data_IF_831482148348
#
_entry.id   IF_831482148348
#
_cell.length_a   1.000
_cell.length_b   1.000
_cell.length_c   1.000
_cell.angle_alpha   90.00
_cell.angle_beta   90.00
_cell.angle_gamma   90.00
#
_symmetry.space_group_name_H-M   'P 1'
#
loop_
_entity.id
_entity.type
_entity.pdbx_description
1 polymer ?
#
# COMPACT_ATOMS: atom_id res chain seq x y z
N UNK A 1 17.76 13.41 7.91
CA UNK A 1 16.79 13.70 6.97
C UNK A 1 16.48 12.82 5.74
N UNK A 2 15.66 12.13 6.36
CA UNK A 2 14.65 10.95 5.26
C UNK A 2 13.74 11.63 4.36
N UNK A 3 13.86 11.27 3.38
CA UNK A 3 12.82 11.78 2.70
C UNK A 3 12.20 10.56 1.47
N UNK A 4 11.19 10.21 2.17
CA UNK A 4 10.54 8.73 1.77
C UNK A 4 9.94 9.25 0.68
N UNK A 5 9.82 9.57 -0.73
CA UNK A 5 8.68 9.98 -1.93
C UNK A 5 9.57 9.41 -3.03
N UNK A 6 9.49 8.26 -3.27
CA UNK A 6 9.39 8.35 -3.96
C UNK A 6 7.77 7.88 -4.59
N UNK A 7 6.97 8.49 -5.00
CA UNK A 7 5.41 8.38 -6.15
C UNK A 7 6.45 8.40 -7.03
N UNK A 8 6.24 6.99 -7.77
CA UNK A 8 6.63 6.55 -9.00
C UNK A 8 4.98 7.48 -9.87
N UNK A 9 4.95 8.70 -10.47
CA UNK A 9 4.11 9.32 -10.91
C UNK A 9 4.05 8.75 -12.65
N UNK A 10 3.40 7.94 -12.86
CA UNK A 10 2.76 7.40 -14.29
C UNK A 10 1.72 8.74 -14.32
N UNK A 11 1.71 8.74 -15.61
CA UNK A 11 1.45 9.92 -16.66
C UNK A 11 0.09 9.99 -16.79
N UNK A 12 -0.29 11.36 -15.82
CA UNK A 12 -1.61 11.95 -16.27
C UNK A 12 -2.31 12.54 -17.64
N UNK A 13 -3.33 11.63 -17.87
CA UNK A 13 -3.94 11.91 -18.71
C UNK A 13 -5.21 13.13 -18.51
N UNK A 14 -4.25 14.57 -19.48
CA UNK A 14 -5.30 15.46 -19.18
C UNK A 14 -6.45 15.45 -20.23
N UNK A 15 -7.70 15.95 -19.44
CA UNK A 15 -9.07 15.58 -19.92
C UNK A 15 -8.54 17.07 -20.88
N UNK A 16 -8.54 16.54 -22.13
CA UNK A 16 -9.09 17.59 -23.27
C UNK A 16 -10.53 17.02 -23.94
N UNK A 17 -11.02 18.40 -23.06
CA UNK A 17 -12.70 18.70 -23.87
C UNK A 17 -12.24 19.02 -25.55
N UNK A 18 -13.22 18.28 -26.13
CA UNK A 18 -13.07 18.47 -27.81
C UNK A 18 -14.68 18.07 -28.73
N UNK A 19 -15.77 19.00 -28.32
CA UNK A 19 -16.69 19.36 -29.60
C UNK A 19 -16.15 17.92 -31.04
N UNK A 20 -17.51 17.53 -31.27
CA UNK A 20 -18.32 16.90 -32.43
C UNK A 20 -17.96 17.33 -33.43
N UNK A 21 -17.18 16.04 -34.92
CA UNK A 21 -17.13 16.27 -35.68
C UNK A 21 -16.84 15.03 -36.33
N UNK A 22 -18.11 14.86 -36.82
CA UNK A 22 -18.53 13.31 -37.96
C UNK A 22 -17.94 13.19 -39.36
N UNK A 23 -17.54 11.99 -39.19
CA UNK A 23 -17.29 11.13 -40.21
C UNK A 23 -16.77 9.52 -40.64
N UNK A 24 -16.83 8.97 -41.59
CA UNK A 24 -17.71 7.35 -41.31
C UNK A 24 -16.27 6.45 -41.63
N UNK A 25 -16.85 5.65 -40.90
CA UNK A 25 -16.31 3.91 -41.47
C UNK A 25 -14.81 3.62 -41.48
N UNK A 26 -14.04 3.14 -40.21
CA UNK A 26 -13.50 1.78 -40.68
C UNK A 26 -13.92 0.72 -38.93
N UNK A 27 -14.70 0.04 -39.35
CA UNK A 27 -14.76 -0.86 -37.98
C UNK A 27 -13.50 -2.02 -38.27
N UNK A 28 -12.69 -1.95 -37.78
CA UNK A 28 -11.32 -2.44 -37.14
C UNK A 28 -11.73 -2.94 -35.52
N UNK A 29 -12.09 -4.03 -35.33
CA UNK A 29 -12.31 -4.60 -34.83
C UNK A 29 -10.94 -4.08 -33.31
N UNK A 30 -11.63 -3.37 -32.46
CA UNK A 30 -10.89 -3.30 -31.53
C UNK A 30 -10.52 -4.54 -30.63
N UNK A 31 -9.69 -5.71 -30.72
CA UNK A 31 -9.01 -5.99 -29.44
C UNK A 31 -9.44 -5.12 -28.21
N UNK A 32 -9.91 -4.74 -27.44
CA UNK A 32 -10.17 -4.15 -26.25
C UNK A 32 -8.93 -5.04 -25.49
N UNK A 33 -7.60 -4.09 -25.80
CA UNK A 33 -6.25 -4.15 -24.78
C UNK A 33 -7.09 -3.92 -23.60
N UNK A 34 -7.18 -4.74 -22.41
CA UNK A 34 -7.55 -4.84 -21.21
C UNK A 34 -6.45 -3.18 -20.87
N UNK A 35 -6.19 -2.43 -20.50
CA UNK A 35 -5.40 -1.87 -19.82
C UNK A 35 -4.74 -2.25 -18.82
N UNK A 36 -3.18 -2.32 -18.94
CA UNK A 36 -2.65 -3.52 -17.83
C UNK A 36 -3.47 -2.18 -16.28
N UNK A 37 -3.92 -3.34 -15.29
CA UNK A 37 -4.18 -3.00 -14.15
C UNK A 37 -2.90 -2.15 -13.71
N UNK A 38 -3.16 -1.03 -13.35
CA UNK A 38 -1.80 -0.74 -12.90
C UNK A 38 -2.06 -0.46 -11.54
N UNK A 39 -0.88 -1.19 -10.83
CA UNK A 39 -1.11 -1.41 -9.63
C UNK A 39 0.09 -0.36 -8.91
N UNK A 40 0.10 0.21 -8.11
CA UNK A 40 0.85 0.48 -7.07
C UNK A 40 1.33 0.25 -5.50
N UNK A 41 2.17 0.28 -5.47
CA UNK A 41 3.28 0.08 -3.72
C UNK A 41 3.68 1.50 -3.47
N UNK A 42 2.84 1.78 -2.62
CA UNK A 42 3.22 2.73 -0.87
C UNK A 42 3.61 2.44 0.22
N UNK A 43 4.82 2.78 0.37
CA UNK A 43 6.12 2.51 1.48
C UNK A 43 5.76 3.16 3.07
N UNK A 44 5.35 2.28 4.06
CA UNK A 44 4.91 3.00 5.20
C UNK A 44 5.77 3.24 6.13
N UNK A 45 6.31 1.83 5.57
CA UNK A 45 7.71 1.76 7.33
C UNK A 45 8.45 1.05 7.49
N UNK A 46 9.79 0.22 7.10
CA UNK A 46 10.29 -1.26 7.90
C UNK A 46 10.05 -2.15 6.47
N UNK A 47 9.06 -3.20 7.11
CA UNK A 47 8.42 -4.16 5.93
C UNK A 47 6.76 -3.58 5.36
N UNK A 48 6.49 -2.54 6.15
CA UNK A 48 4.97 -2.43 5.85
C UNK A 48 4.95 -1.43 4.80
N UNK A 49 4.20 -2.20 3.83
CA UNK A 49 4.00 -1.67 3.06
C UNK A 49 2.51 -2.26 2.34
N UNK A 50 1.84 -0.89 1.70
CA UNK A 50 0.73 -0.81 1.22
C UNK A 50 0.38 -0.85 -0.42
N UNK A 51 -0.11 -2.43 -0.55
CA UNK A 51 0.25 -2.55 -2.05
C UNK A 51 -1.49 -2.47 -3.03
N UNK A 52 -1.33 -2.03 -4.03
CA UNK A 52 -2.68 -1.97 -5.09
C UNK A 52 -2.45 -2.34 -6.07
N UNK A 53 -3.79 -3.75 -6.32
CA UNK A 53 -3.46 -4.34 -7.32
C UNK A 53 -4.40 -4.92 -7.77
N UNK A 54 -4.71 -4.69 -9.26
CA UNK A 54 -6.37 -5.55 -9.94
C UNK A 54 -7.63 -4.19 -8.54
N UNK A 55 -8.03 -5.43 -8.31
CA UNK A 55 -9.35 -4.86 -7.44
C UNK A 55 -8.92 -5.21 -5.43
N UNK A 56 -7.74 -5.22 -5.39
CA UNK A 56 -6.83 -6.07 -3.99
C UNK A 56 -6.08 -4.67 -3.39
N UNK A 57 -6.50 -4.57 -1.90
CA UNK A 57 -5.40 -3.90 -1.49
C UNK A 57 -4.93 -4.40 -0.35
N UNK A 58 -3.60 -4.66 -0.24
CA UNK A 58 -2.74 -5.50 0.78
C UNK A 58 -2.01 -4.66 1.36
N UNK A 59 -1.45 -5.38 2.84
CA UNK A 59 -0.87 -4.62 3.68
C UNK A 59 -0.22 -5.75 4.18
N UNK A 60 1.08 -5.55 3.95
CA UNK A 60 2.44 -6.55 4.27
C UNK A 60 3.08 -6.45 5.72
N UNK A 61 3.10 -7.14 6.45
CA UNK A 61 4.04 -6.56 7.76
C UNK A 61 3.50 -5.78 8.80
N UNK A 62 2.32 -5.57 8.77
CA UNK A 62 1.87 -3.84 9.60
C UNK A 62 2.87 -3.99 10.84
N UNK A 63 2.98 -2.09 10.81
CA UNK A 63 3.82 -1.74 12.00
C UNK A 63 3.84 -0.60 11.35
N UNK A 64 3.19 0.45 12.79
CA UNK A 64 2.62 1.36 12.83
C UNK A 64 3.26 2.34 14.34
N UNK A 65 4.01 1.94 15.28
CA UNK A 65 5.01 2.18 16.29
C UNK A 65 6.07 3.23 15.50
N UNK A 66 5.97 4.77 16.31
CA UNK A 66 6.71 5.60 16.01
C UNK A 66 8.06 6.05 16.49
N UNK A 67 8.99 7.00 15.89
CA UNK A 67 10.57 7.32 16.52
C UNK A 67 10.62 6.67 17.60
N UNK A 68 11.88 5.97 18.14
CA UNK A 68 12.04 5.87 19.52
C UNK A 68 10.77 5.30 19.94
N UNK A 69 10.00 4.56 19.90
CA UNK A 69 9.45 3.35 19.99
C UNK A 69 10.26 1.76 19.98
N UNK A 70 10.12 1.59 21.26
CA UNK A 70 10.91 -0.37 21.52
C UNK A 70 9.63 -1.30 21.28
N UNK A 71 10.18 -2.43 20.59
CA UNK A 71 9.12 -3.62 20.18
C UNK A 71 10.25 -5.02 20.51
N UNK A 72 9.51 -5.37 20.92
CA UNK A 72 9.71 -6.88 21.36
C UNK A 72 10.18 -7.85 20.15
N UNK A 73 11.36 -8.58 19.98
CA UNK A 73 12.33 -9.29 18.84
C UNK A 73 11.86 -10.76 19.42
N UNK A 74 11.38 -11.14 20.88
CA UNK A 74 11.68 -12.57 21.34
C UNK A 74 12.75 -12.63 21.96
N UNK A 75 13.37 -13.53 23.18
CA UNK A 75 14.51 -13.98 23.88
C UNK A 75 14.59 -12.53 25.26
N UNK A 76 14.07 -11.56 25.03
CA UNK A 76 14.55 -10.14 26.36
C UNK A 76 15.35 -9.49 25.20
N UNK A 77 15.50 -9.34 23.58
CA UNK A 77 15.84 -8.52 22.64
C UNK A 77 14.66 -7.66 22.20
N UNK A 78 14.93 -6.35 22.09
CA UNK A 78 14.47 -5.43 21.78
C UNK A 78 15.07 -4.73 21.15
N UNK A 79 14.54 -4.08 19.72
CA UNK A 79 14.37 -3.06 18.76
C UNK A 79 13.99 -1.69 19.04
N UNK A 80 14.84 -0.69 18.46
CA UNK A 80 13.97 0.54 18.60
C UNK A 80 13.91 1.29 17.11
N UNK A 81 12.49 1.88 17.13
CA UNK A 81 11.96 2.38 15.53
C UNK A 81 13.14 3.74 15.29
N UNK A 82 13.45 3.61 14.07
CA UNK A 82 14.46 4.95 13.93
C UNK A 82 13.56 5.66 13.03
N UNK A 83 12.47 5.40 12.32
CA UNK A 83 11.54 6.50 11.92
C UNK A 83 10.23 6.03 12.00
N UNK A 84 9.48 7.45 11.25
CA UNK A 84 7.93 7.60 12.35
C UNK A 84 7.48 6.32 10.94
N UNK A 85 6.28 5.87 11.32
CA UNK A 85 5.46 5.45 9.51
C UNK A 85 4.80 6.47 8.70
N UNK A 86 4.98 6.00 7.41
CA UNK A 86 4.70 7.66 6.43
C UNK A 86 3.33 7.87 6.96
N UNK A 87 2.39 6.88 7.21
CA UNK A 87 0.75 7.19 7.84
C UNK A 87 0.65 6.54 8.98
N UNK A 88 -0.60 7.00 9.57
CA UNK A 88 -0.88 6.11 10.81
C UNK A 88 -1.94 5.25 10.33
N UNK A 89 -2.09 4.23 11.13
CA UNK A 89 -2.91 2.68 11.49
C UNK A 89 -4.66 3.35 10.57
N UNK A 90 -5.05 4.69 11.20
CA UNK A 90 -6.48 4.66 11.09
C UNK A 90 -6.42 5.57 9.75
N UNK A 91 -5.27 5.89 8.71
CA UNK A 91 -5.49 6.40 7.60
C UNK A 91 -5.22 5.51 6.43
N UNK A 92 -5.32 4.46 6.98
CA UNK A 92 -5.36 2.66 5.91
C UNK A 92 -6.78 2.96 5.12
N UNK A 93 -6.75 2.92 3.97
CA UNK A 93 -7.94 2.53 3.06
C UNK A 93 -8.41 1.25 3.73
N UNK A 94 -9.45 0.79 3.03
CA UNK A 94 -9.96 -0.63 3.56
C UNK A 94 -8.84 -1.66 2.87
N UNK A 95 -8.59 -2.56 3.22
CA UNK A 95 -8.10 -3.76 3.17
C UNK A 95 -8.75 -4.94 2.64
N UNK A 96 -8.30 -5.80 1.98
CA UNK A 96 -8.85 -7.03 1.25
C UNK A 96 -7.97 -8.26 2.75
N UNK A 97 -6.71 -8.12 2.37
CA UNK A 97 -5.58 -9.25 3.00
C UNK A 97 -4.62 -8.67 3.71
N UNK A 98 -3.69 -8.97 4.51
CA UNK A 98 -2.56 -8.90 5.19
C UNK A 98 -1.97 -10.31 5.06
N UNK A 99 -0.64 -9.55 4.62
CA UNK A 99 0.24 -10.63 4.53
C UNK A 99 1.40 -10.68 5.90
N UNK A 100 2.01 -11.44 6.77
CA UNK A 100 2.44 -12.28 7.70
C UNK A 100 3.61 -12.38 7.34
N UNK A 101 4.85 -11.61 7.21
CA UNK A 101 6.00 -13.11 6.91
C UNK A 101 6.58 -13.73 7.83
N UNK A 102 6.37 -13.38 9.18
CA UNK A 102 6.31 -13.73 10.49
C UNK A 102 6.11 -12.92 11.72
N UNK A 103 5.74 -13.47 12.97
CA UNK A 103 5.56 -13.01 13.84
C UNK A 103 6.36 -12.45 14.50
N UNK A 104 7.06 -11.20 14.57
CA UNK A 104 7.82 -10.51 15.59
C UNK A 104 7.60 -9.11 15.47
N UNK A 105 7.80 -8.42 16.52
CA UNK A 105 7.17 -7.30 16.72
C UNK A 105 7.74 -6.12 15.75
N UNK A 106 8.63 -6.10 15.32
CA UNK A 106 9.04 -5.24 14.00
C UNK A 106 8.51 -6.02 12.72
N UNK A 107 7.60 -6.48 12.88
CA UNK A 107 6.79 -7.16 11.58
C UNK A 107 5.36 -7.30 11.87
N UNK A 108 4.94 -6.94 13.01
CA UNK A 108 3.79 -7.04 13.61
C UNK A 108 3.21 -6.67 15.09
N UNK A 109 3.26 -4.93 15.12
CA UNK A 109 3.42 -4.48 16.57
C UNK A 109 2.37 -4.32 16.99
N UNK A 110 2.52 -3.75 18.28
CA UNK A 110 1.11 -3.75 19.39
C UNK A 110 0.20 -2.83 18.88
N UNK A 111 0.31 -1.57 17.80
CA UNK A 111 -0.74 -1.05 17.07
C UNK A 111 -1.42 -1.72 16.07
N UNK A 112 -0.86 -2.59 15.22
CA UNK A 112 -1.47 -3.55 14.38
C UNK A 112 -1.97 -4.51 15.26
N UNK A 113 -1.93 -4.83 16.43
CA UNK A 113 -2.39 -5.89 17.35
C UNK A 113 -3.50 -5.80 17.73
N UNK A 114 -3.96 -3.82 18.42
CA UNK A 114 -4.71 -3.42 18.84
C UNK A 114 -5.52 -2.84 17.84
N UNK A 115 -5.24 -2.25 16.79
CA UNK A 115 -6.11 -1.56 15.92
C UNK A 115 -6.80 -1.65 14.52
N UNK A 116 -6.01 -2.74 14.40
CA UNK A 116 -6.40 -3.52 12.72
C UNK A 116 -7.92 -4.08 12.50
N UNK A 117 -8.37 -4.21 11.74
CA UNK A 117 -9.62 -4.98 11.94
C UNK A 117 -9.43 -6.88 12.06
N UNK A 118 -9.89 -7.98 12.89
CA UNK A 118 -9.79 -8.16 12.82
C UNK A 118 -10.39 -9.23 12.11
N UNK A 119 -11.21 -8.93 11.34
CA UNK A 119 -11.98 -9.48 10.31
C UNK A 119 -11.03 -9.96 9.21
N UNK A 120 -10.10 -9.10 8.86
CA UNK A 120 -9.02 -9.47 7.72
C UNK A 120 -8.75 -10.65 7.69
N UNK A 121 -8.21 -11.11 6.59
CA UNK A 121 -7.56 -12.79 6.07
C UNK A 121 -6.18 -11.96 6.22
N UNK A 122 -5.48 -13.11 7.03
CA UNK A 122 -4.28 -12.92 7.38
C UNK A 122 -3.07 -14.13 7.18
N UNK A 123 -2.36 -14.29 5.49
CA UNK A 123 -1.58 -15.16 5.11
C UNK A 123 0.01 -14.77 5.20
#
# INVERSE_FOLDING_TARGET
MFRPTKEIILPTTTSSSSSSSSSSSVNRSSSSFTQPNTGSIFFIGNATMLIRYAEFTILTDPTFIHMHDKVNLGFGLYTTRLTNPAINIEQLPPLDIVILSHFHGDHFDQVAVRDLDKSLPIV
#
